data_IF_156680740290
#
_entry.id   IF_156680740290
#
_cell.length_a   1.000
_cell.length_b   1.000
_cell.length_c   1.000
_cell.angle_alpha   90.00
_cell.angle_beta   90.00
_cell.angle_gamma   90.00
#
_symmetry.space_group_name_H-M   'P 1'
#
loop_
_entity.id
_entity.type
_entity.pdbx_description
1 polymer ?
#
# COMPACT_ATOMS: atom_id res chain seq x y z
N UNK A 1 -24.25 4.54 -10.82
CA UNK A 1 -23.56 3.57 -11.09
C UNK A 1 -21.80 3.38 -10.52
N UNK A 2 -22.09 2.48 -10.18
CA UNK A 2 -20.57 2.08 -9.19
C UNK A 2 -19.66 1.72 -10.39
N UNK A 3 -18.76 2.49 -10.74
CA UNK A 3 -17.56 2.63 -11.92
C UNK A 3 -17.02 1.12 -10.93
N UNK A 4 -16.64 0.34 -11.73
CA UNK A 4 -15.66 -0.81 -11.80
C UNK A 4 -13.99 -0.74 -12.37
N UNK A 5 -13.95 -0.08 -11.11
CA UNK A 5 -12.27 0.66 -10.99
C UNK A 5 -11.38 -0.01 -12.02
N UNK A 6 -11.53 -1.66 -11.42
CA UNK A 6 -10.43 -2.55 -12.12
C UNK A 6 -10.71 -2.04 -13.98
N UNK A 7 -12.27 -2.53 -14.33
CA UNK A 7 -12.61 -2.09 -15.60
C UNK A 7 -12.52 -0.77 -16.24
N UNK A 8 -12.22 0.42 -15.38
CA UNK A 8 -11.80 1.86 -15.98
C UNK A 8 -10.37 1.29 -16.21
N UNK A 9 -9.42 0.80 -15.54
CA UNK A 9 -8.15 1.39 -15.50
C UNK A 9 -7.51 0.23 -16.55
N UNK A 10 -8.46 -1.08 -16.88
CA UNK A 10 -7.78 -1.84 -18.20
C UNK A 10 -8.13 -1.23 -19.55
N UNK A 11 -9.17 -0.40 -19.26
CA UNK A 11 -9.66 0.47 -20.49
C UNK A 11 -9.09 1.66 -20.88
N UNK A 12 -8.67 2.16 -20.05
CA UNK A 12 -7.64 3.46 -20.38
C UNK A 12 -6.63 3.40 -20.37
N UNK A 13 -5.90 3.81 -22.10
CA UNK A 13 -5.45 3.68 -22.62
C UNK A 13 -4.19 4.46 -21.40
N UNK A 14 -3.07 3.87 -21.04
CA UNK A 14 -1.63 4.14 -20.37
C UNK A 14 -1.73 4.47 -19.05
N UNK A 15 -3.07 4.06 -18.32
CA UNK A 15 -3.59 3.90 -16.99
C UNK A 15 -2.52 3.37 -16.20
N UNK A 16 -2.77 2.17 -16.47
CA UNK A 16 -2.29 0.73 -15.59
C UNK A 16 -0.67 1.33 -16.22
N UNK A 17 -0.17 1.57 -17.04
CA UNK A 17 1.28 1.82 -16.87
C UNK A 17 1.75 3.49 -15.94
N UNK A 18 0.49 4.38 -16.23
CA UNK A 18 0.93 5.27 -15.12
C UNK A 18 0.89 5.10 -13.76
N UNK A 19 -0.42 3.80 -13.31
CA UNK A 19 -0.32 3.37 -11.71
C UNK A 19 0.68 2.64 -11.22
N UNK A 20 1.34 1.61 -12.40
CA UNK A 20 2.96 1.53 -12.02
C UNK A 20 4.03 1.90 -11.53
N UNK A 21 3.71 2.78 -12.71
CA UNK A 21 5.13 4.06 -12.18
C UNK A 21 4.68 4.47 -10.54
N UNK A 22 3.74 5.38 -10.83
CA UNK A 22 3.48 6.22 -9.50
C UNK A 22 2.74 6.03 -8.59
N UNK A 23 1.83 4.44 -8.54
CA UNK A 23 1.65 3.68 -7.00
C UNK A 23 1.88 2.52 -6.68
N UNK A 24 2.85 2.12 -7.74
CA UNK A 24 3.27 0.88 -7.44
C UNK A 24 2.32 -0.22 -7.47
N UNK A 25 1.85 -0.43 -8.82
CA UNK A 25 0.51 -1.27 -8.81
C UNK A 25 0.34 -1.24 -10.51
N UNK A 26 0.61 -3.08 -10.71
CA UNK A 26 0.02 -3.43 -12.25
C UNK A 26 -1.19 -3.82 -12.68
N UNK A 27 -2.36 -3.60 -12.99
CA UNK A 27 -3.47 -4.93 -12.81
C UNK A 27 -3.11 -6.19 -14.10
N UNK A 28 -3.35 -6.99 -13.71
CA UNK A 28 -3.29 -8.17 -14.80
C UNK A 28 -4.40 -8.02 -15.52
N UNK A 29 -4.88 -8.79 -16.99
CA UNK A 29 -5.45 -8.92 -17.99
C UNK A 29 -7.10 -8.94 -17.24
N UNK A 30 -6.12 -10.50 -16.72
CA UNK A 30 -7.08 -11.29 -15.79
C UNK A 30 -6.86 -11.63 -14.06
N UNK A 31 -7.57 -11.93 -13.28
CA UNK A 31 -7.25 -12.46 -12.23
C UNK A 31 -6.43 -13.75 -12.18
N UNK A 32 -5.65 -13.98 -11.24
CA UNK A 32 -5.12 -15.16 -11.37
C UNK A 32 -4.59 -15.62 -10.10
N UNK A 33 -4.37 -17.23 -10.04
CA UNK A 33 -3.49 -17.67 -8.43
C UNK A 33 -2.75 -17.20 -8.54
N UNK A 34 -2.28 -17.11 -7.03
CA UNK A 34 -0.80 -16.60 -6.59
C UNK A 34 0.29 -17.23 -7.25
N UNK A 35 1.86 -16.52 -7.42
CA UNK A 35 2.52 -17.29 -8.31
C UNK A 35 3.20 -17.88 -7.00
N UNK A 36 3.30 -17.24 -5.69
CA UNK A 36 3.51 -17.72 -4.31
C UNK A 36 3.26 -18.68 -3.75
N UNK A 37 2.53 -20.32 -4.56
CA UNK A 37 1.92 -21.32 -4.00
C UNK A 37 2.90 -22.31 -4.20
N UNK A 38 4.42 -22.31 -4.47
CA UNK A 38 5.18 -23.06 -4.58
C UNK A 38 6.39 -24.09 -3.24
N UNK A 39 5.95 -23.61 -2.13
CA UNK A 39 6.43 -23.96 -0.88
C UNK A 39 5.71 -24.21 0.20
N UNK A 40 4.66 -24.68 -0.10
CA UNK A 40 3.95 -25.21 1.04
C UNK A 40 3.33 -24.05 2.27
N UNK A 41 2.39 -23.00 1.09
CA UNK A 41 2.38 -21.54 1.86
C UNK A 41 0.81 -21.71 2.19
N UNK A 42 0.61 -22.20 3.28
CA UNK A 42 -0.94 -21.64 3.74
C UNK A 42 -1.31 -20.70 4.43
N UNK A 43 -2.73 -20.15 3.52
CA UNK A 43 -2.77 -18.45 3.44
C UNK A 43 -4.23 -18.45 5.04
N UNK A 44 -4.46 -17.53 4.95
CA UNK A 44 -5.46 -17.48 6.74
C UNK A 44 -6.89 -17.93 5.73
N UNK A 45 -6.94 -17.30 4.38
CA UNK A 45 -8.05 -16.79 3.39
C UNK A 45 -7.98 -16.68 2.33
N UNK A 46 -9.09 -17.79 1.54
CA UNK A 46 -9.13 -17.72 -0.29
C UNK A 46 -8.79 -16.48 -0.79
N UNK A 47 -8.25 -16.25 -2.43
CA UNK A 47 -8.18 -14.95 -2.60
C UNK A 47 -7.46 -15.36 -4.15
N UNK A 48 -8.00 -14.00 -5.03
CA UNK A 48 -7.15 -14.18 -6.02
C UNK A 48 -6.36 -13.05 -6.33
N UNK A 49 -5.17 -13.46 -7.30
CA UNK A 49 -4.59 -12.09 -7.76
C UNK A 49 -5.21 -11.35 -8.52
N UNK A 50 -4.98 -10.38 -8.71
CA UNK A 50 -5.76 -8.96 -9.41
C UNK A 50 -4.94 -8.17 -10.18
N UNK A 51 -3.18 -8.02 -9.45
CA UNK A 51 -2.33 -7.11 -10.10
C UNK A 51 -0.97 -7.22 -8.87
N UNK A 52 0.13 -6.95 -9.53
CA UNK A 52 1.36 -6.71 -9.17
C UNK A 52 2.28 -5.06 -8.78
N UNK A 53 2.87 -5.43 -8.07
CA UNK A 53 3.97 -4.20 -7.94
C UNK A 53 5.37 -4.33 -8.80
N UNK A 54 6.13 -3.20 -8.96
CA UNK A 54 7.84 -3.39 -9.58
C UNK A 54 8.61 -4.37 -8.94
N UNK A 55 8.64 -5.31 -7.78
CA UNK A 55 9.12 -5.80 -7.36
C UNK A 55 8.85 -7.50 -7.68
N UNK A 56 8.07 -7.55 -7.58
CA UNK A 56 7.04 -9.03 -7.77
C UNK A 56 6.00 -9.36 -6.79
N UNK A 57 5.72 -8.38 -6.09
CA UNK A 57 4.42 -8.22 -4.67
C UNK A 57 3.02 -8.32 -5.27
N UNK A 58 2.07 -9.35 -5.12
CA UNK A 58 1.29 -9.24 -5.22
C UNK A 58 -0.05 -8.94 -4.38
N UNK A 59 -0.92 -7.36 -5.15
CA UNK A 59 -2.25 -7.56 -4.20
C UNK A 59 -3.22 -8.04 -4.58
N UNK A 60 -3.97 -8.65 -3.87
CA UNK A 60 -5.09 -9.77 -4.07
C UNK A 60 -6.69 -9.46 -3.14
N UNK A 61 -7.28 -9.69 -4.06
CA UNK A 61 -8.65 -10.09 -3.44
C UNK A 61 -9.05 -10.78 -2.57
N UNK A 62 -9.10 -10.47 -1.55
CA UNK A 62 -9.86 -11.62 -0.04
C UNK A 62 -10.85 -11.84 -0.19
N UNK A 63 -11.71 -13.16 0.10
CA UNK A 63 -13.16 -13.37 0.11
C UNK A 63 -13.51 -12.81 0.53
N UNK A 64 -13.47 -11.88 1.98
CA UNK A 64 -14.83 -11.14 2.62
C UNK A 64 -14.30 -9.96 1.93
N UNK A 65 -14.28 -9.54 0.45
CA UNK A 65 -14.14 -8.68 -0.37
C UNK A 65 -12.87 -7.56 -0.28
N UNK A 66 -11.92 -7.62 0.65
CA UNK A 66 -10.76 -6.47 0.78
C UNK A 66 -9.69 -6.84 0.32
N UNK A 67 -9.05 -5.95 0.20
CA UNK A 67 -7.72 -6.07 -0.32
C UNK A 67 -6.47 -6.90 0.49
N UNK A 68 -5.80 -7.55 -0.12
CA UNK A 68 -4.81 -8.21 0.66
C UNK A 68 -3.11 -7.84 -0.24
N UNK A 69 -2.31 -7.97 0.32
CA UNK A 69 -0.66 -7.65 -0.18
C UNK A 69 -0.41 -8.80 0.16
N UNK A 70 1.37 -9.49 -0.47
CA UNK A 70 2.01 -10.38 -0.53
C UNK A 70 3.03 -9.62 -1.11
N UNK A 71 3.80 -9.50 -0.54
CA UNK A 71 5.46 -8.83 -0.58
C UNK A 71 6.63 -10.23 -1.11
N UNK A 72 6.73 -10.09 -2.35
CA UNK A 72 8.35 -10.08 -2.81
C UNK A 72 8.87 -10.59 -1.52
N UNK A 73 9.30 -9.74 -0.56
CA UNK A 73 9.97 -10.28 0.33
C UNK A 73 9.59 -10.98 1.86
N UNK A 74 8.49 -11.68 1.83
CA UNK A 74 7.50 -12.84 2.44
C UNK A 74 6.88 -11.37 3.45
N UNK A 75 6.33 -10.51 3.81
CA UNK A 75 5.38 -9.76 4.53
C UNK A 75 3.76 -10.33 3.41
N UNK A 76 2.90 -10.33 4.36
CA UNK A 76 1.36 -10.69 4.24
C UNK A 76 0.48 -10.28 5.11
N UNK A 77 -0.37 -9.41 4.49
CA UNK A 77 -1.70 -8.57 5.58
C UNK A 77 -2.35 -7.93 4.55
N UNK A 78 -3.77 -7.89 4.74
CA UNK A 78 -4.91 -6.87 4.51
C UNK A 78 -3.93 -5.11 4.19
N UNK A 79 -4.34 -4.62 3.23
CA UNK A 79 -3.80 -3.14 3.11
C UNK A 79 -4.93 -2.30 2.94
N UNK A 80 -6.22 -2.74 2.53
CA UNK A 80 -7.54 -1.66 2.37
C UNK A 80 -8.51 -3.02 2.30
N UNK A 81 -9.79 -2.04 3.03
CA UNK A 81 -11.14 -2.82 2.79
C UNK A 81 -12.20 -2.93 1.67
N UNK A 82 -11.47 -2.10 0.84
CA UNK A 82 -12.45 -2.05 -0.64
C UNK A 82 -10.79 -1.79 -1.72
N UNK A 83 -10.82 -2.35 -2.93
CA UNK A 83 -10.59 -1.46 -3.89
C UNK A 83 -10.34 0.65 -4.17
N UNK A 84 -11.44 0.97 -3.66
CA UNK A 84 -11.89 2.37 -3.59
C UNK A 84 -10.91 2.86 -2.25
N UNK A 85 -10.81 2.35 -1.79
CA UNK A 85 -9.65 2.57 -0.09
C UNK A 85 -8.22 2.55 -0.76
N UNK A 86 -7.73 1.35 -1.38
CA UNK A 86 -7.05 1.20 -1.79
C UNK A 86 -5.82 1.97 -2.79
N UNK A 87 -6.83 2.59 -3.62
CA UNK A 87 -6.73 3.45 -4.67
C UNK A 87 -6.33 4.83 -4.24
N UNK A 88 -7.01 5.46 -2.87
CA UNK A 88 -7.53 6.65 -2.76
C UNK A 88 -5.82 6.42 -1.39
N UNK A 89 -5.95 5.53 -1.23
CA UNK A 89 -4.47 5.37 -0.17
C UNK A 89 -2.90 5.22 -1.30
N UNK A 90 -3.03 4.59 -2.56
CA UNK A 90 -2.13 4.59 -3.64
C UNK A 90 -1.59 5.94 -4.49
N UNK A 91 -2.63 6.44 -4.70
CA UNK A 91 -2.60 7.89 -5.48
C UNK A 91 -2.10 8.76 -4.35
N UNK A 92 -2.15 8.98 -2.90
CA UNK A 92 -1.42 9.83 -2.23
C UNK A 92 -0.40 9.46 -1.44
N UNK A 93 -0.16 8.21 -1.27
CA UNK A 93 1.16 7.45 -0.41
C UNK A 93 2.01 7.22 -1.35
N UNK A 94 1.76 6.59 -2.98
CA UNK A 94 2.62 5.98 -3.76
C UNK A 94 2.69 4.85 -3.73
N UNK A 95 3.13 3.90 -2.77
CA UNK A 95 3.65 2.58 -2.33
C UNK A 95 2.69 2.61 -1.18
N UNK A 96 3.03 0.94 -0.41
CA UNK A 96 2.81 0.41 0.54
C UNK A 96 3.79 0.52 1.68
N UNK A 97 4.92 0.38 0.94
CA UNK A 97 6.06 0.09 2.07
C UNK A 97 6.32 1.45 2.48
N UNK A 98 6.79 2.80 2.59
CA UNK A 98 7.05 3.68 3.03
C UNK A 98 5.78 3.72 4.13
N UNK A 99 4.65 3.71 4.07
CA UNK A 99 3.54 3.48 5.58
C UNK A 99 3.94 2.35 6.08
N UNK A 100 4.59 1.62 5.95
CA UNK A 100 4.56 -0.18 7.46
C UNK A 100 5.16 0.00 7.99
N UNK A 101 5.75 1.04 8.77
CA UNK A 101 6.09 1.67 9.78
C UNK A 101 5.28 2.00 10.95
N UNK A 102 4.86 0.73 12.32
CA UNK A 102 3.99 1.12 13.17
C UNK A 102 4.44 2.41 14.24
N UNK A 103 5.27 3.06 13.80
CA UNK A 103 5.60 4.01 14.82
C UNK A 103 4.96 5.44 14.11
N UNK A 104 4.78 5.54 13.03
CA UNK A 104 3.78 6.85 12.75
C UNK A 104 2.79 6.46 13.22
N UNK A 105 1.40 5.82 13.40
CA UNK A 105 0.59 5.62 13.97
C UNK A 105 0.45 5.38 15.59
N UNK A 106 1.43 5.97 15.98
CA UNK A 106 1.28 6.11 17.65
C UNK A 106 -0.06 7.32 18.26
N UNK A 107 0.01 8.40 17.30
CA UNK A 107 -0.70 10.10 17.57
C UNK A 107 -1.52 10.19 16.14
N UNK A 108 -2.25 10.75 16.17
CA UNK A 108 -2.58 11.47 15.07
C UNK A 108 -1.50 12.74 14.52
N UNK A 109 -0.79 13.80 15.88
CA UNK A 109 -0.29 14.86 15.38
C UNK A 109 1.19 13.95 14.74
N UNK A 110 1.25 12.83 15.02
CA UNK A 110 2.32 12.07 14.54
C UNK A 110 3.09 11.62 13.09
N UNK A 111 1.85 11.04 13.22
CA UNK A 111 0.78 10.51 11.55
C UNK A 111 0.98 11.52 10.64
N UNK A 112 0.49 12.97 10.93
CA UNK A 112 -0.32 14.06 10.41
C UNK A 112 1.16 14.51 9.69
N UNK A 113 2.21 14.99 10.57
CA UNK A 113 3.91 15.20 10.58
C UNK A 113 4.42 14.33 9.55
N UNK A 114 4.48 13.29 10.00
CA UNK A 114 5.47 12.39 8.73
C UNK A 114 4.63 12.82 7.18
N UNK A 115 3.19 11.94 7.36
CA UNK A 115 2.62 12.66 5.98
C UNK A 115 2.82 13.91 5.51
N UNK A 116 2.77 15.23 5.69
CA UNK A 116 3.12 16.49 5.53
C UNK A 116 4.49 16.21 4.75
N UNK A 117 5.57 16.03 5.93
CA UNK A 117 7.09 15.55 5.13
C UNK A 117 7.25 14.92 4.51
N UNK A 118 6.45 13.65 3.66
CA UNK A 118 6.46 12.90 3.10
C UNK A 118 6.09 13.42 1.84
N UNK A 119 4.51 14.04 1.76
CA UNK A 119 4.19 15.09 0.34
C UNK A 119 5.39 16.28 0.04
N UNK A 120 5.90 17.14 1.44
CA UNK A 120 7.06 17.94 1.09
C UNK A 120 7.93 17.50 -0.19
N UNK A 121 8.45 16.33 0.27
CA UNK A 121 9.63 15.29 -0.20
C UNK A 121 9.53 15.04 -1.64
N UNK A 122 8.00 14.55 -1.86
CA UNK A 122 7.66 13.84 -3.12
C UNK A 122 7.67 15.20 -4.12
N UNK A 123 7.10 16.47 -3.50
CA UNK A 123 7.06 17.42 -4.54
C UNK A 123 8.72 17.99 -5.10
N UNK A 124 8.98 17.91 -3.88
CA UNK A 124 10.78 18.29 -4.36
C UNK A 124 11.55 17.37 -5.00
N UNK A 125 11.35 16.03 -5.34
CA UNK A 125 11.90 14.99 -6.05
C UNK A 125 11.38 15.42 -7.67
N UNK A 126 9.89 15.34 -7.44
CA UNK A 126 9.45 15.64 -9.03
C UNK A 126 9.76 16.55 -9.58
N UNK A 127 9.83 17.78 -8.51
CA UNK A 127 10.36 19.25 -9.20
C UNK A 127 11.77 19.18 -9.54
N UNK A 128 12.69 18.20 -9.23
CA UNK A 128 14.11 18.10 -9.21
C UNK A 128 13.84 17.49 -11.18
N UNK A 129 12.70 16.74 -11.21
CA UNK A 129 13.07 16.16 -13.08
C UNK A 129 12.11 16.50 -13.44
N UNK A 130 12.00 18.36 -13.11
CA UNK A 130 11.25 18.85 -14.24
C UNK A 130 9.93 18.64 -14.39
N UNK A 131 8.64 18.05 -13.35
CA UNK A 131 7.37 17.56 -12.95
C UNK A 131 6.68 17.85 -11.60
N UNK A 132 5.68 17.81 -12.04
CA UNK A 132 4.42 18.25 -11.15
C UNK A 132 4.04 16.83 -10.61
N UNK A 133 4.34 16.59 -8.93
CA UNK A 133 3.95 15.53 -8.15
C UNK A 133 2.14 15.83 -8.13
N UNK A 134 1.96 16.98 -7.86
CA UNK A 134 0.25 17.17 -7.75
C UNK A 134 -0.57 16.84 -8.97
N UNK A 135 -0.27 17.57 -9.69
CA UNK A 135 -0.67 17.39 -11.25
C UNK A 135 -1.12 15.98 -12.02
N UNK A 136 0.38 15.30 -11.71
CA UNK A 136 0.17 14.01 -12.38
C UNK A 136 -0.45 13.03 -11.22
N UNK A 137 -0.88 13.16 -10.31
CA UNK A 137 -1.54 12.14 -9.13
C UNK A 137 -3.31 13.00 -9.34
N UNK A 138 -3.25 14.00 -9.43
CA UNK A 138 -4.54 14.57 -9.49
C UNK A 138 -5.22 14.07 -11.19
N UNK A 139 -4.44 14.13 -11.86
CA UNK A 139 -4.57 13.45 -13.22
C UNK A 139 -5.01 11.62 -13.41
N UNK A 140 -4.36 10.79 -12.32
CA UNK A 140 -4.74 9.65 -12.24
C UNK A 140 -6.08 9.81 -11.23
N UNK A 141 -5.87 10.38 -10.36
CA UNK A 141 -7.41 10.60 -9.83
C UNK A 141 -8.37 10.67 -10.36
N UNK A 142 -8.50 11.51 -11.33
CA UNK A 142 -9.58 12.14 -12.30
C UNK A 142 -10.24 10.81 -13.29
N UNK A 143 -8.77 10.15 -13.30
CA UNK A 143 -9.49 9.05 -14.32
C UNK A 143 -10.24 8.07 -14.05
N UNK A 144 -9.56 7.60 -13.14
CA UNK A 144 -10.51 7.22 -11.52
C UNK A 144 -11.95 7.18 -11.37
N UNK A 145 -12.37 8.64 -11.20
CA UNK A 145 -13.65 9.62 -10.71
C UNK A 145 -12.92 9.43 -9.17
N UNK A 146 -11.74 9.46 -8.63
CA UNK A 146 -11.60 9.75 -7.28
C UNK A 146 -11.02 11.44 -6.90
N UNK A 147 -11.02 11.57 -5.63
CA UNK A 147 -10.65 13.29 -5.69
C UNK A 147 -9.41 12.72 -4.96
N UNK A 148 -8.26 14.47 -5.46
CA UNK A 148 -6.93 13.93 -4.91
C UNK A 148 -7.06 15.41 -4.04
N UNK A 149 -6.36 15.13 -2.93
CA UNK A 149 -6.22 16.05 -1.49
C UNK A 149 -4.95 15.45 -0.71
N UNK A 150 -3.70 16.36 -0.83
CA UNK A 150 -3.07 16.10 -0.53
C UNK A 150 -2.91 15.73 0.96
N UNK A 151 -4.04 16.67 1.68
CA UNK A 151 -3.89 16.48 2.63
C UNK A 151 -4.65 15.71 3.69
N UNK A 152 -5.66 14.78 3.11
CA UNK A 152 -6.31 13.72 3.09
C UNK A 152 -5.06 12.72 3.77
N UNK A 153 -3.69 12.24 2.88
CA UNK A 153 -3.05 11.69 3.10
C UNK A 153 -2.81 10.55 4.31
N UNK A 154 -2.48 11.58 5.79
CA UNK A 154 -3.33 10.76 7.11
C UNK A 154 -4.47 10.30 7.33
N UNK A 155 -5.69 10.32 7.09
CA UNK A 155 -6.80 9.89 7.06
C UNK A 155 -6.39 8.68 6.22
N UNK A 156 -6.05 8.60 4.94
CA UNK A 156 -5.68 7.37 3.91
C UNK A 156 -4.96 6.34 4.62
N UNK A 157 -3.92 6.93 5.26
CA UNK A 157 -3.08 5.90 5.80
C UNK A 157 -3.43 5.72 7.20
N UNK A 158 -4.07 6.01 8.35
CA UNK A 158 -4.78 5.83 9.03
C UNK A 158 -5.84 4.21 8.70
N UNK A 159 -6.54 4.40 7.66
CA UNK A 159 -7.21 3.44 7.14
C UNK A 159 -6.57 2.27 6.60
N UNK A 160 -5.63 2.28 6.12
CA UNK A 160 -4.33 1.39 5.76
C UNK A 160 -3.96 0.62 6.89
N UNK A 161 -3.36 1.36 7.97
CA UNK A 161 -3.39 0.99 9.29
C UNK A 161 -4.13 0.05 9.90
N UNK A 162 -5.64 0.55 9.86
CA UNK A 162 -6.64 -0.33 10.60
C UNK A 162 -7.27 -1.23 10.18
N UNK A 163 -6.91 -1.56 8.45
CA UNK A 163 -7.42 -2.82 7.51
C UNK A 163 -6.26 -3.85 7.79
N UNK A 164 -4.84 -3.43 7.87
CA UNK A 164 -3.82 -4.17 8.29
C UNK A 164 -3.69 -4.48 9.75
N UNK A 165 -4.36 -4.02 10.85
CA UNK A 165 -4.60 -4.54 12.06
C UNK A 165 -6.11 -5.30 12.56
N UNK A 166 -6.91 -5.25 11.58
CA UNK A 166 -8.03 -5.60 11.57
C UNK A 166 -8.31 -7.24 11.49
N UNK A 167 -8.61 -7.94 12.84
CA UNK A 167 -8.89 -9.28 13.24
C UNK A 167 -10.04 -10.03 12.35
N UNK A 168 -10.18 -11.05 11.72
CA UNK A 168 -8.56 -11.54 11.52
C UNK A 168 -7.91 -11.50 10.72
N UNK A 169 -6.59 -11.08 11.30
CA UNK A 169 -5.16 -11.02 10.18
C UNK A 169 -5.56 -11.49 8.98
N UNK A 170 -5.10 -11.62 7.42
CA UNK A 170 -4.58 -11.89 6.60
C UNK A 170 -3.31 -12.11 6.59
N UNK A 171 -2.52 -13.45 6.83
CA UNK A 171 -1.61 -14.40 7.28
C UNK A 171 -1.06 -15.16 6.47
N UNK A 172 0.10 -15.44 5.97
CA UNK A 172 0.54 -17.05 5.71
C UNK A 172 1.84 -17.44 6.33
N UNK A 173 1.52 -19.46 6.17
CA UNK A 173 2.55 -19.79 7.11
C UNK A 173 2.80 -20.76 5.85
N UNK A 174 4.58 -21.08 6.11
CA UNK A 174 4.84 -22.34 5.04
C UNK A 174 5.43 -22.96 6.02
N UNK A 175 5.75 -24.19 5.62
CA UNK A 175 6.64 -24.95 6.19
C UNK A 175 7.88 -26.20 5.47
N UNK A 176 8.62 -26.96 6.37
CA UNK A 176 9.37 -27.22 5.74
C UNK A 176 9.71 -28.70 6.66
N UNK A 177 8.67 -29.88 6.39
CA UNK A 177 8.58 -30.86 7.43
C UNK A 177 7.90 -30.66 8.70
N UNK A 178 8.71 -30.79 9.99
CA UNK A 178 8.43 -30.64 11.12
C UNK A 178 8.07 -29.13 11.43
N UNK A 179 8.92 -28.04 10.37
CA UNK A 179 9.11 -26.68 11.41
C UNK A 179 8.24 -26.23 10.27
N UNK A 180 7.75 -25.29 11.36
CA UNK A 180 6.37 -24.15 10.66
C UNK A 180 6.77 -23.26 10.82
N UNK A 181 6.57 -22.07 9.67
CA UNK A 181 7.50 -20.50 9.96
C UNK A 181 6.05 -19.61 9.59
N UNK A 182 6.20 -18.53 10.15
CA UNK A 182 4.65 -17.27 10.03
C UNK A 182 5.39 -16.24 8.93
N UNK A 183 5.34 -15.98 8.13
CA UNK A 183 5.40 -14.80 7.12
C UNK A 183 5.29 -13.49 8.23
N UNK A 184 6.19 -12.28 8.11
CA UNK A 184 6.04 -11.24 8.24
C UNK A 184 4.59 -10.75 8.30
N UNK A 185 3.55 -9.78 8.93
CA UNK A 185 3.20 -8.78 8.74
C UNK A 185 3.17 -7.69 8.27
N UNK A 186 2.63 -6.79 7.31
CA UNK A 186 2.87 -5.68 6.72
C UNK A 186 3.28 -4.60 7.45
N UNK A 187 2.51 -4.55 8.39
CA UNK A 187 2.70 -3.71 9.18
C UNK A 187 3.88 -3.59 10.30
N UNK A 188 5.74 -2.80 10.29
CA UNK A 188 6.51 -3.69 10.58
C UNK A 188 7.07 -2.66 11.89
N UNK A 189 7.78 -3.08 13.19
CA UNK A 189 8.01 -2.23 14.18
C UNK A 189 9.32 -2.12 13.57
N UNK A 190 10.03 -1.45 12.45
CA UNK A 190 11.36 -1.07 12.35
C UNK A 190 10.87 0.54 12.07
N UNK A 191 11.58 0.76 12.51
CA UNK A 191 11.85 2.31 12.65
C UNK A 191 13.18 2.73 11.70
N UNK A 192 12.88 3.33 10.71
CA UNK A 192 13.86 3.54 9.74
C UNK A 192 14.53 5.37 9.69
N UNK A 193 15.51 5.71 8.96
CA UNK A 193 15.58 6.78 9.34
C UNK A 193 15.79 7.84 8.73
N UNK A 194 14.85 7.72 7.72
CA UNK A 194 14.00 8.34 7.23
C UNK A 194 12.98 9.16 7.53
N UNK A 195 11.76 7.74 8.30
CA UNK A 195 11.00 8.20 9.32
C UNK A 195 11.45 9.65 10.55
N UNK A 196 12.71 9.63 10.70
CA UNK A 196 13.15 10.57 11.83
C UNK A 196 13.59 11.84 11.37
N UNK A 197 13.92 11.58 9.71
CA UNK A 197 14.02 13.07 8.79
C UNK A 197 12.23 13.62 8.26
N UNK A 198 11.65 12.78 8.02
CA UNK A 198 10.42 13.34 7.46
C UNK A 198 9.63 13.91 8.53
N UNK A 199 9.38 13.44 10.00
CA UNK A 199 9.22 14.03 11.08
C UNK A 199 9.55 15.31 11.72
N UNK A 200 11.13 15.05 11.58
CA UNK A 200 12.02 16.51 12.23
C UNK A 200 11.86 15.61 13.81
N UNK A 201 11.98 14.74 14.26
CA UNK A 201 12.13 14.25 15.28
C UNK A 201 13.69 12.85 15.66
N UNK A 202 14.37 12.62 16.90
CA UNK A 202 15.04 11.86 17.07
C UNK A 202 14.49 10.51 17.06
N UNK A 203 14.87 9.61 16.71
CA UNK A 203 14.45 8.15 17.26
C UNK A 203 13.85 7.91 18.53
N UNK A 204 14.89 8.41 19.37
CA UNK A 204 14.11 8.25 21.05
C UNK A 204 12.94 9.08 21.36
N UNK A 205 12.60 10.26 20.73
CA UNK A 205 11.33 11.23 20.36
C UNK A 205 10.08 10.26 19.83
N UNK A 206 10.84 9.61 19.13
CA UNK A 206 9.56 9.19 18.37
C UNK A 206 8.97 8.04 19.21
N UNK A 207 10.04 7.12 19.30
CA UNK A 207 9.72 5.70 20.42
C UNK A 207 9.21 6.18 21.85
N UNK A 208 9.12 7.11 22.27
CA UNK A 208 8.42 7.70 23.69
C UNK A 208 7.41 8.75 23.81
N UNK A 209 6.81 8.98 22.14
CA UNK A 209 5.57 9.66 21.55
C UNK A 209 4.52 8.79 22.11
#
# INVERSE_FOLDING_TARGET
MTINLADAILKTAGLNEALMRECDIFFCDKPRDTEYSGHDEVYSSSFETFAVDGSGGEYVKLEDGSIGYISSEGSVGRVAESMEDLFKFLIHAGCISDFSCKYIYKSDELLSAFCSGYIEKSRKSYNEKGADFDEIRGDIAKKLSLEYDPGKLPEYAKRFYEAASREPLFTCKFGDGDEEFACDGIISDILGLWVNELVGMTRDEILNY
#
